data_IF_491116746021
#
_entry.id   IF_491116746021
#
_cell.length_a   1.000
_cell.length_b   1.000
_cell.length_c   1.000
_cell.angle_alpha   90.00
_cell.angle_beta   90.00
_cell.angle_gamma   90.00
#
_symmetry.space_group_name_H-M   'P 1'
#
loop_
_entity.id
_entity.type
_entity.pdbx_description
1 polymer ?
#
# COMPACT_ATOMS: atom_id res chain seq x y z
N UNK A 1 0.53 6.05 -17.95
CA UNK A 1 0.27 4.59 -18.23
C UNK A 1 -1.02 3.62 -16.80
N UNK A 2 -1.46 4.69 -15.91
CA UNK A 2 -2.37 4.12 -14.86
C UNK A 2 -3.49 5.19 -14.72
N UNK A 3 -3.75 6.06 -15.49
CA UNK A 3 -5.03 6.78 -15.69
C UNK A 3 -6.08 6.21 -15.98
N UNK A 4 -6.33 4.56 -16.63
CA UNK A 4 -7.15 4.17 -16.59
C UNK A 4 -7.36 2.97 -15.60
N UNK A 5 -6.93 2.98 -14.28
CA UNK A 5 -6.62 1.80 -13.20
C UNK A 5 -8.07 1.26 -12.87
N UNK A 6 -8.63 1.93 -13.29
CA UNK A 6 -10.45 1.52 -12.65
C UNK A 6 -10.77 1.05 -13.74
N UNK A 7 -10.94 1.14 -14.77
CA UNK A 7 -11.53 0.54 -16.21
C UNK A 7 -10.88 -0.51 -16.72
N UNK A 8 -9.58 -0.35 -16.37
CA UNK A 8 -8.50 -1.72 -17.03
C UNK A 8 -7.94 -2.31 -15.77
N UNK A 9 -8.22 -3.65 -15.70
CA UNK A 9 -7.46 -4.42 -14.97
C UNK A 9 -6.14 -4.79 -15.40
N UNK A 10 -5.42 -4.82 -16.45
CA UNK A 10 -4.02 -4.40 -16.54
C UNK A 10 -3.23 -3.39 -16.10
N UNK A 11 -3.96 -2.35 -15.91
CA UNK A 11 -3.43 -1.38 -15.59
C UNK A 11 -3.54 -1.30 -13.68
N UNK A 12 -4.86 -1.61 -13.57
CA UNK A 12 -4.50 -2.00 -12.07
C UNK A 12 -3.66 -2.68 -11.49
N UNK A 13 -3.80 -3.80 -11.81
CA UNK A 13 -2.25 -4.82 -11.16
C UNK A 13 -0.95 -4.05 -12.00
N UNK A 14 -0.47 -3.99 -12.69
CA UNK A 14 0.66 -2.74 -13.16
C UNK A 14 0.71 -1.79 -11.89
N UNK A 15 -0.27 -1.48 -11.47
CA UNK A 15 -0.05 -0.38 -10.36
C UNK A 15 0.16 -0.93 -8.83
N UNK A 16 -0.36 -2.11 -8.53
CA UNK A 16 -0.31 -3.29 -7.64
C UNK A 16 1.43 -3.40 -7.55
N UNK A 17 1.92 -4.43 -8.76
CA UNK A 17 3.26 -4.55 -8.91
C UNK A 17 4.11 -3.93 -8.83
N UNK A 18 4.23 -2.35 -9.06
CA UNK A 18 4.30 -0.97 -8.97
C UNK A 18 5.19 -0.92 -7.67
N UNK A 19 3.97 -1.11 -6.35
CA UNK A 19 3.95 -0.59 -5.19
C UNK A 19 4.54 -2.20 -4.81
N UNK A 20 4.21 -3.32 -5.00
CA UNK A 20 4.99 -4.74 -4.77
C UNK A 20 6.65 -4.51 -4.52
N UNK A 21 6.76 -4.51 -6.31
CA UNK A 21 8.42 -4.17 -6.43
C UNK A 21 9.61 -2.94 -5.45
N UNK A 22 8.46 -1.65 -5.32
CA UNK A 22 8.80 -0.75 -4.03
C UNK A 22 8.97 -1.52 -2.85
N UNK A 23 8.24 -1.93 -2.41
CA UNK A 23 8.39 -2.59 -1.14
C UNK A 23 9.02 -3.74 -1.04
N UNK A 24 9.59 -4.56 -1.98
CA UNK A 24 10.54 -5.89 -1.93
C UNK A 24 11.89 -5.02 -1.78
N UNK A 25 12.27 -4.08 -2.93
CA UNK A 25 13.53 -3.19 -3.12
C UNK A 25 13.65 -2.68 -1.81
N UNK A 26 13.07 -1.84 -0.87
CA UNK A 26 12.92 -1.07 0.01
C UNK A 26 13.45 -2.85 1.22
N UNK A 27 12.79 -3.25 1.44
CA UNK A 27 12.69 -4.13 2.77
C UNK A 27 13.93 -5.07 2.69
N UNK A 28 14.70 -4.78 1.04
CA UNK A 28 15.81 -6.04 0.84
C UNK A 28 17.01 -4.71 1.13
N UNK A 29 16.63 -3.60 0.56
CA UNK A 29 18.33 -2.63 0.84
C UNK A 29 18.06 -2.06 2.80
N UNK A 30 17.09 -2.52 3.58
CA UNK A 30 17.08 -2.29 4.60
C UNK A 30 17.62 -3.49 5.52
N UNK A 31 17.51 -4.77 4.88
CA UNK A 31 17.88 -5.98 5.54
C UNK A 31 16.37 -6.52 6.49
N UNK A 32 14.88 -6.32 6.50
CA UNK A 32 14.13 -6.70 6.65
C UNK A 32 13.30 -7.98 6.34
N UNK A 33 14.14 -8.55 5.64
CA UNK A 33 13.26 -9.49 4.95
C UNK A 33 12.53 -10.61 5.89
N UNK A 34 11.47 -10.99 5.27
CA UNK A 34 10.76 -11.70 6.67
C UNK A 34 10.08 -11.34 7.56
N UNK A 35 9.79 -9.76 7.97
CA UNK A 35 9.32 -9.32 9.06
C UNK A 35 7.90 -8.80 8.78
N UNK A 36 7.43 -9.11 7.38
CA UNK A 36 5.87 -8.46 6.85
C UNK A 36 4.85 -9.85 6.40
N UNK A 37 3.94 -9.39 6.43
CA UNK A 37 2.78 -9.74 5.84
C UNK A 37 2.33 -8.95 4.88
N UNK A 38 1.91 -9.16 3.49
CA UNK A 38 1.36 -8.41 2.42
C UNK A 38 0.98 -9.72 1.26
N UNK A 39 -0.17 -8.94 0.44
CA UNK A 39 -1.26 -8.02 1.23
C UNK A 39 -1.69 -8.23 2.63
N UNK A 40 -1.57 -7.13 3.07
CA UNK A 40 -2.65 -8.13 4.74
C UNK A 40 -3.98 -7.16 4.43
N UNK A 41 -4.39 -6.62 3.72
CA UNK A 41 -5.79 -6.36 3.25
C UNK A 41 -6.25 -6.49 1.94
N UNK A 42 -6.64 -7.71 1.59
CA UNK A 42 -7.38 -8.27 0.94
C UNK A 42 -8.45 -9.13 1.07
N UNK A 43 -9.45 -8.14 0.52
CA UNK A 43 -11.35 -8.88 0.80
C UNK A 43 -11.36 -8.99 -0.90
N UNK A 44 -11.85 -10.61 -1.08
CA UNK A 44 -12.26 -10.88 -1.96
C UNK A 44 -13.46 -11.61 -2.51
N UNK A 45 -14.50 -11.59 -3.44
CA UNK A 45 -15.63 -11.91 -3.35
C UNK A 45 -15.91 -13.46 -3.63
N UNK A 46 -17.22 -14.19 -3.18
CA UNK A 46 -17.49 -14.89 -2.66
C UNK A 46 -16.93 -16.51 -3.88
N UNK A 47 -16.47 -15.92 -4.97
CA UNK A 47 -16.14 -16.49 -5.95
C UNK A 47 -14.10 -16.36 -6.43
N UNK A 48 -13.33 -15.65 -5.24
CA UNK A 48 -12.58 -15.17 -5.27
C UNK A 48 -11.64 -14.26 -6.58
N UNK A 49 -12.83 -13.55 -6.91
CA UNK A 49 -12.44 -12.19 -7.84
C UNK A 49 -12.15 -11.10 -6.55
N UNK A 50 -10.85 -10.66 -6.67
CA UNK A 50 -10.87 -9.39 -5.71
C UNK A 50 -11.73 -8.22 -5.78
N UNK A 51 -12.30 -7.46 -4.75
CA UNK A 51 -12.94 -6.70 -4.85
C UNK A 51 -12.20 -5.18 -4.63
N UNK A 52 -11.86 -5.03 -5.84
CA UNK A 52 -10.78 -3.59 -6.21
C UNK A 52 -11.36 -2.47 -5.56
N UNK A 53 -12.48 -2.08 -5.62
CA UNK A 53 -13.04 -0.79 -5.34
C UNK A 53 -12.90 -0.72 -3.26
N UNK A 54 -12.86 -1.75 -3.01
CA UNK A 54 -12.64 -1.79 -1.07
C UNK A 54 -11.40 -2.44 -0.97
N UNK A 55 -10.22 -2.63 -1.86
CA UNK A 55 -8.63 -2.96 -1.43
C UNK A 55 -7.93 -2.04 -1.57
N UNK A 56 -7.26 -1.53 -0.79
CA UNK A 56 -6.11 -0.80 -1.23
C UNK A 56 -5.52 -0.86 -1.88
N UNK A 57 -4.53 0.03 -2.69
CA UNK A 57 -3.86 -0.48 -3.99
C UNK A 57 -2.28 -1.69 -3.63
N UNK A 58 -2.51 -1.06 -2.09
CA UNK A 58 -0.88 -2.01 -1.59
C UNK A 58 -1.14 -1.80 0.21
N UNK A 59 -1.24 -2.97 0.50
CA UNK A 59 -1.47 -3.39 2.04
C UNK A 59 -0.04 -4.15 2.39
N UNK A 60 0.50 -3.62 3.61
CA UNK A 60 1.34 -4.71 4.56
C UNK A 60 1.04 -4.44 6.08
N UNK A 61 1.18 -5.58 6.56
CA UNK A 61 1.67 -4.96 8.46
C UNK A 61 3.17 -5.57 8.59
N UNK A 62 3.51 -4.95 9.49
CA UNK A 62 5.15 -5.21 9.95
C UNK A 62 4.66 -6.46 11.39
N UNK A 63 5.78 -7.27 11.10
CA UNK A 63 5.33 -8.75 12.05
C UNK A 63 5.90 -8.37 13.77
N UNK A 64 6.94 -7.24 13.38
CA UNK A 64 7.64 -7.02 14.54
C UNK A 64 6.85 -6.18 15.22
N UNK A 65 6.09 -4.75 14.97
CA UNK A 65 5.80 -3.78 15.61
C UNK A 65 3.98 -4.20 15.41
N UNK A 66 3.54 -4.60 14.80
CA UNK A 66 2.24 -5.56 14.77
C UNK A 66 1.22 -3.71 13.94
N UNK A 67 1.87 -2.85 13.40
CA UNK A 67 2.19 -1.68 12.58
C UNK A 67 1.29 -2.12 11.20
N UNK A 68 0.42 -1.56 10.87
CA UNK A 68 0.43 -1.69 9.00
C UNK A 68 0.31 -0.24 8.49
N UNK A 69 0.02 -0.89 6.80
CA UNK A 69 0.03 0.95 6.13
C UNK A 69 -0.85 0.12 4.77
N UNK A 70 -1.79 1.16 4.52
CA UNK A 70 -2.72 0.75 3.42
C UNK A 70 -2.26 1.93 2.71
N UNK A 71 -2.46 1.61 1.16
CA UNK A 71 -2.01 2.51 0.35
C UNK A 71 -3.62 3.07 -0.86
N UNK A 72 -4.31 3.89 -0.72
CA UNK A 72 -5.84 3.92 -1.38
C UNK A 72 -5.06 5.16 -2.46
N UNK A 73 -5.73 5.20 -3.67
CA UNK A 73 -5.79 5.98 -4.61
C UNK A 73 -6.92 6.87 -4.87
N UNK A 74 -6.98 7.94 -4.71
CA UNK A 74 -8.30 9.03 -4.36
C UNK A 74 -8.35 10.09 -5.47
N UNK A 75 -9.38 9.51 -6.79
CA UNK A 75 -9.27 10.07 -8.17
C UNK A 75 -9.27 11.72 -7.90
N UNK A 76 -10.01 11.72 -7.04
CA UNK A 76 -10.25 13.61 -6.56
C UNK A 76 -9.62 13.88 -5.81
N UNK A 77 -8.15 13.47 -5.26
CA UNK A 77 -7.27 14.10 -4.61
C UNK A 77 -6.49 14.76 -5.52
N UNK A 78 -5.69 15.78 -5.06
CA UNK A 78 -4.60 16.87 -5.62
C UNK A 78 -3.33 16.51 -5.14
N UNK A 79 -3.40 15.81 -3.52
CA UNK A 79 -2.56 16.23 -2.61
C UNK A 79 -2.19 14.56 -2.49
N UNK A 80 -1.11 14.01 -1.73
CA UNK A 80 -1.12 12.67 -1.06
C UNK A 80 -1.33 13.48 0.78
N UNK A 81 -1.72 12.93 1.24
CA UNK A 81 -2.30 12.80 2.70
C UNK A 81 -1.86 11.57 3.36
N UNK A 82 -1.32 11.72 4.63
CA UNK A 82 -1.24 10.59 5.79
C UNK A 82 -1.64 10.71 6.87
N UNK A 83 -2.35 9.30 7.39
CA UNK A 83 -3.39 9.93 8.43
C UNK A 83 -2.84 8.64 9.12
N UNK A 84 -2.57 8.81 10.34
CA UNK A 84 -2.18 7.75 11.41
C UNK A 84 -3.17 7.28 12.61
N UNK A 85 -3.44 6.16 12.74
CA UNK A 85 -4.67 5.79 13.66
C UNK A 85 -3.89 4.99 14.44
N UNK A 86 -3.90 5.00 16.35
CA UNK A 86 -3.87 3.72 16.77
C UNK A 86 -5.00 2.93 17.19
N UNK A 87 -4.48 1.66 16.41
CA UNK A 87 -5.59 0.32 16.90
C UNK A 87 -4.76 -0.20 17.96
N UNK A 88 -5.72 -0.84 18.57
CA UNK A 88 -5.90 -2.21 20.03
C UNK A 88 -4.30 -2.94 19.76
N UNK A 89 -4.21 -2.97 18.44
CA UNK A 89 -2.58 -4.01 18.09
C UNK A 89 -1.96 -3.30 17.18
N UNK A 90 -1.69 -2.26 17.26
CA UNK A 90 -0.77 -1.13 16.46
C UNK A 90 -0.98 -0.12 15.77
N UNK A 91 -0.06 0.28 15.22
CA UNK A 91 -0.32 2.19 14.71
C UNK A 91 -0.97 1.53 12.73
N UNK A 92 -1.83 2.24 12.51
CA UNK A 92 -2.47 2.07 11.69
C UNK A 92 -2.19 3.30 10.81
N UNK A 93 -1.01 3.05 9.51
CA UNK A 93 -0.99 4.19 8.67
C UNK A 93 -1.30 4.17 6.81
N UNK A 94 -2.52 5.26 6.70
CA UNK A 94 -3.56 5.39 5.49
C UNK A 94 -2.86 6.36 4.71
N UNK A 95 -1.95 5.70 3.52
CA UNK A 95 -1.44 6.81 2.73
C UNK A 95 -2.31 7.06 1.61
N UNK A 96 -3.15 7.97 1.06
CA UNK A 96 -4.05 8.66 0.05
C UNK A 96 -3.91 9.68 -0.89
N UNK A 97 -4.06 9.37 -2.25
CA UNK A 97 -3.77 10.86 -3.15
C UNK A 97 -4.10 10.13 -4.16
N UNK A 98 -4.22 11.01 -5.12
CA UNK A 98 -4.34 10.81 -6.79
C UNK A 98 -3.30 10.21 -7.59
N UNK A 99 -3.86 9.35 -8.36
CA UNK A 99 -2.71 8.74 -9.20
C UNK A 99 -1.44 9.96 -9.75
N UNK A 100 -1.75 11.01 -10.04
CA UNK A 100 -0.79 12.10 -10.74
C UNK A 100 0.05 12.25 -9.52
N UNK A 101 -0.43 11.82 -8.30
CA UNK A 101 1.03 11.63 -7.17
C UNK A 101 1.24 10.62 -6.50
N UNK A 102 1.57 9.56 -7.62
CA UNK A 102 1.93 7.99 -7.26
C UNK A 102 3.27 8.34 -6.46
N UNK A 103 4.69 9.09 -7.14
CA UNK A 103 5.84 9.27 -6.42
C UNK A 103 5.59 9.16 -4.95
N UNK A 104 5.01 10.54 -4.93
CA UNK A 104 4.51 11.06 -3.26
C UNK A 104 4.29 9.70 -2.52
N UNK A 105 2.89 8.60 -3.25
CA UNK A 105 2.86 7.47 -2.32
C UNK A 105 3.81 6.51 -1.96
N UNK A 106 4.71 6.32 -3.21
CA UNK A 106 5.80 5.45 -3.10
C UNK A 106 6.44 6.25 -1.88
N UNK A 107 6.95 7.23 -1.94
CA UNK A 107 7.91 7.53 -1.21
C UNK A 107 6.84 7.72 0.16
N UNK A 108 5.78 7.55 0.77
CA UNK A 108 5.44 7.17 1.76
C UNK A 108 5.44 5.77 2.25
N UNK A 109 5.35 4.82 1.35
CA UNK A 109 5.42 3.68 1.35
C UNK A 109 6.86 3.02 1.57
N UNK A 110 7.99 3.85 1.57
CA UNK A 110 9.43 3.86 1.50
C UNK A 110 9.75 4.14 3.13
N UNK A 111 9.01 5.57 4.00
CA UNK A 111 9.02 6.22 4.92
C UNK A 111 8.78 4.98 5.82
N UNK A 112 7.63 4.60 5.66
CA UNK A 112 7.05 3.64 6.22
C UNK A 112 7.50 2.34 6.90
N UNK A 113 8.59 1.97 6.28
CA UNK A 113 9.50 0.91 5.88
C UNK A 113 10.31 1.18 6.80
N UNK A 114 11.22 2.17 6.68
CA UNK A 114 12.09 2.50 7.13
C UNK A 114 12.01 2.44 8.65
N UNK A 115 10.78 3.39 9.13
CA UNK A 115 10.72 3.32 10.30
C UNK A 115 9.62 1.72 11.43
N UNK A 116 9.75 1.03 10.10
CA UNK A 116 8.99 -0.45 10.88
C UNK A 116 10.60 -1.14 10.79
N UNK A 117 11.58 -0.79 10.70
CA UNK A 117 12.70 -1.61 10.76
C UNK A 117 13.17 -1.36 12.37
N UNK A 118 13.09 0.14 12.31
CA UNK A 118 14.08 0.54 13.50
C UNK A 118 13.03 0.01 15.01
#
# INVERSE_FOLDING_TARGET
MHEDYLASAISYHMLEDCFARTFKEAIEAYGLSGNFITPYYHTAFNNGQPFRDANPIFSAKSLKSSNTIRIIIEEDSNNVSVVEENKDNGLETIAFGGIKNLNELLESLRHWIANSGS
#
